data_IF_793142786598
#
_entry.id   IF_793142786598
#
_cell.length_a   1.000
_cell.length_b   1.000
_cell.length_c   1.000
_cell.angle_alpha   90.00
_cell.angle_beta   90.00
_cell.angle_gamma   90.00
#
_symmetry.space_group_name_H-M   'P 1'
#
loop_
_entity.id
_entity.type
_entity.pdbx_description
1 polymer ?
#
# COMPACT_ATOMS: atom_id res chain seq x y z
N UNK A 1 -1.28 67.43 -28.57
CA UNK A 1 -1.16 66.30 -29.26
C UNK A 1 -0.63 65.32 -28.60
N UNK A 2 -1.37 64.25 -28.04
CA UNK A 2 -0.59 62.86 -27.65
C UNK A 2 -1.51 62.22 -27.36
N UNK A 3 -1.55 60.91 -28.38
CA UNK A 3 -2.68 59.93 -28.11
C UNK A 3 -2.07 58.52 -27.36
N UNK A 4 -2.53 58.16 -25.89
CA UNK A 4 -1.69 57.35 -25.59
C UNK A 4 -3.49 56.43 -25.42
N UNK A 5 -2.84 55.16 -26.61
CA UNK A 5 -4.22 54.38 -26.67
C UNK A 5 -3.80 53.61 -25.66
N UNK A 6 -4.51 53.58 -24.65
CA UNK A 6 -4.59 52.26 -23.30
C UNK A 6 -5.38 51.37 -24.48
N UNK A 7 -4.73 50.40 -24.84
CA UNK A 7 -5.36 48.81 -25.08
C UNK A 7 -5.61 48.28 -23.92
N UNK A 8 -7.01 48.20 -23.92
CA UNK A 8 -7.93 47.47 -22.84
C UNK A 8 -7.18 45.78 -23.03
N UNK A 9 -6.49 45.27 -21.79
CA UNK A 9 -6.14 43.90 -21.78
C UNK A 9 -6.89 43.44 -21.21
N UNK A 10 -8.28 42.97 -21.57
CA UNK A 10 -9.56 42.16 -21.32
C UNK A 10 -8.95 41.40 -20.10
N UNK A 11 -9.94 41.70 -18.61
CA UNK A 11 -9.10 41.59 -17.30
C UNK A 11 -9.63 39.83 -17.24
N UNK A 12 -8.51 38.90 -17.43
CA UNK A 12 -8.85 37.52 -17.58
C UNK A 12 -9.49 37.00 -15.91
N UNK A 13 -10.70 36.72 -16.67
CA UNK A 13 -10.80 36.28 -14.90
C UNK A 13 -10.81 34.80 -14.97
N UNK A 14 -10.82 34.01 -13.61
CA UNK A 14 -10.87 32.55 -13.40
C UNK A 14 -11.91 31.78 -14.63
N UNK A 15 -12.80 32.56 -14.51
CA UNK A 15 -13.81 31.48 -15.92
C UNK A 15 -13.34 31.68 -17.18
N UNK A 16 -12.67 32.01 -17.42
CA UNK A 16 -12.21 32.56 -19.14
C UNK A 16 -10.50 31.21 -18.59
N UNK A 17 -10.15 31.47 -17.69
CA UNK A 17 -9.15 30.16 -17.56
C UNK A 17 -9.48 28.79 -17.11
N UNK A 18 -10.70 28.82 -16.61
CA UNK A 18 -11.05 27.17 -15.85
C UNK A 18 -12.30 27.44 -16.77
N UNK A 19 -13.19 27.03 -17.39
CA UNK A 19 -14.18 26.88 -18.10
C UNK A 19 -15.16 25.94 -17.47
N UNK A 20 -14.65 25.10 -16.83
CA UNK A 20 -15.60 24.31 -16.10
C UNK A 20 -15.53 24.76 -14.53
N UNK A 21 -16.18 24.69 -13.76
CA UNK A 21 -16.31 25.34 -12.32
C UNK A 21 -15.54 24.04 -11.45
N UNK A 22 -15.29 22.73 -11.56
CA UNK A 22 -14.79 21.69 -10.81
C UNK A 22 -13.75 21.24 -11.31
N UNK A 23 -12.71 21.01 -10.52
CA UNK A 23 -11.63 20.18 -11.30
C UNK A 23 -10.93 19.36 -10.26
N UNK A 24 -10.29 18.36 -10.23
CA UNK A 24 -9.77 17.25 -9.91
C UNK A 24 -8.05 17.67 -10.58
N UNK A 25 -7.39 17.38 -9.13
CA UNK A 25 -5.43 18.36 -9.53
C UNK A 25 -5.14 16.07 -9.09
N UNK A 26 -4.14 16.04 -10.21
CA UNK A 26 -3.32 14.85 -10.06
C UNK A 26 -1.97 14.91 -10.66
N UNK A 27 -0.91 14.39 -10.32
CA UNK A 27 0.17 14.19 -10.37
C UNK A 27 0.51 13.47 -11.90
N UNK A 28 0.48 14.31 -13.01
CA UNK A 28 0.22 14.09 -14.44
C UNK A 28 1.96 13.45 -14.84
N UNK A 29 2.80 13.36 -13.88
CA UNK A 29 3.86 12.55 -14.02
C UNK A 29 4.39 11.45 -13.99
N UNK A 30 3.16 10.89 -12.88
CA UNK A 30 2.97 9.89 -12.24
C UNK A 30 2.67 8.86 -12.91
N UNK A 31 3.45 7.66 -12.78
CA UNK A 31 2.48 6.43 -13.35
C UNK A 31 1.01 6.13 -13.03
N UNK A 32 -0.06 6.02 -13.49
CA UNK A 32 -1.18 5.49 -13.63
C UNK A 32 -1.65 4.52 -13.51
N UNK A 33 -2.61 4.16 -12.71
CA UNK A 33 -3.82 5.08 -12.18
C UNK A 33 -2.76 6.54 -10.70
N UNK A 34 -2.68 7.49 -11.29
CA UNK A 34 -2.05 8.16 -10.07
C UNK A 34 -3.48 8.69 -9.39
N UNK A 35 -3.64 8.83 -7.73
CA UNK A 35 -4.14 9.13 -6.87
C UNK A 35 -4.69 10.54 -7.20
N UNK A 36 -6.09 11.32 -7.04
CA UNK A 36 -6.31 12.58 -6.72
C UNK A 36 -6.01 13.26 -5.55
N UNK A 37 -5.06 14.22 -5.70
CA UNK A 37 -4.58 15.02 -4.35
C UNK A 37 -4.96 15.80 -4.62
N UNK A 38 -5.96 16.73 -5.07
CA UNK A 38 -6.95 17.76 -4.41
C UNK A 38 -7.47 18.25 -5.67
N UNK A 39 -9.07 19.03 -4.91
CA UNK A 39 -10.40 19.19 -5.24
C UNK A 39 -10.57 20.77 -5.60
N UNK A 40 -10.96 21.33 -6.77
CA UNK A 40 -10.85 22.49 -6.87
C UNK A 40 -12.28 23.43 -7.52
N UNK A 41 -12.74 24.34 -6.82
CA UNK A 41 -14.16 24.88 -7.17
C UNK A 41 -13.01 26.68 -7.79
N UNK A 42 -12.92 26.90 -8.81
CA UNK A 42 -12.24 27.76 -9.73
C UNK A 42 -13.44 29.05 -10.03
N UNK A 43 -14.77 28.96 -9.76
CA UNK A 43 -15.19 30.13 -10.19
C UNK A 43 -15.43 31.05 -8.98
N UNK A 44 -15.62 30.52 -8.15
CA UNK A 44 -15.94 31.70 -6.63
C UNK A 44 -14.15 32.20 -6.07
N UNK A 45 -12.94 32.08 -6.73
CA UNK A 45 -11.83 32.74 -6.78
C UNK A 45 -11.75 34.06 -7.44
N UNK A 46 -10.80 34.73 -6.32
CA UNK A 46 -10.72 36.05 -6.96
C UNK A 46 -9.25 35.79 -7.87
N UNK A 47 -8.28 34.98 -7.56
CA UNK A 47 -6.94 34.72 -8.60
C UNK A 47 -6.80 33.36 -8.39
N UNK A 48 -6.46 32.48 -9.82
CA UNK A 48 -6.12 31.65 -10.21
C UNK A 48 -4.73 31.50 -9.81
N UNK A 49 -3.65 32.59 -9.22
CA UNK A 49 -2.44 32.22 -8.56
C UNK A 49 -1.98 30.83 -7.93
N UNK A 50 -0.88 29.96 -8.37
CA UNK A 50 -0.91 28.74 -7.78
C UNK A 50 -1.74 27.61 -8.25
N UNK A 51 -2.94 27.46 -9.05
CA UNK A 51 -3.01 26.81 -9.41
C UNK A 51 -2.55 26.09 -10.65
N UNK A 52 -2.52 24.62 -10.98
CA UNK A 52 -2.28 23.90 -12.47
C UNK A 52 -2.90 24.54 -13.60
N UNK A 53 -2.66 24.83 -14.71
CA UNK A 53 -3.62 25.27 -15.74
C UNK A 53 -4.68 23.77 -15.70
N UNK A 54 -5.49 24.59 -16.52
CA UNK A 54 -7.46 23.64 -16.39
C UNK A 54 -6.76 22.38 -17.11
N UNK A 55 -5.96 22.22 -18.25
CA UNK A 55 -5.33 21.19 -19.22
C UNK A 55 -4.29 20.44 -18.54
N UNK A 56 -4.32 20.67 -17.40
CA UNK A 56 -3.39 19.72 -16.38
C UNK A 56 -4.54 19.04 -15.53
N UNK A 57 -6.15 19.44 -15.31
CA UNK A 57 -6.78 18.99 -14.49
C UNK A 57 -8.00 18.52 -15.31
N UNK A 58 -8.62 17.40 -14.58
CA UNK A 58 -9.94 16.83 -14.97
C UNK A 58 -11.02 17.62 -14.18
N UNK A 59 -11.75 18.28 -15.42
CA UNK A 59 -13.20 18.59 -15.11
C UNK A 59 -13.63 17.81 -14.78
N UNK A 60 -14.61 18.05 -13.10
CA UNK A 60 -15.83 17.59 -13.02
C UNK A 60 -17.04 18.05 -13.43
N UNK A 61 -17.96 17.50 -13.20
CA UNK A 61 -19.78 17.67 -13.05
C UNK A 61 -19.84 17.94 -11.56
N UNK A 62 -21.21 19.24 -11.95
CA UNK A 62 -22.06 19.10 -10.68
C UNK A 62 -22.48 18.41 -9.45
N UNK A 63 -22.98 17.15 -10.32
CA UNK A 63 -23.25 15.79 -9.56
C UNK A 63 -22.24 15.38 -8.99
N UNK A 64 -21.33 14.67 -9.52
CA UNK A 64 -20.01 14.51 -9.22
C UNK A 64 -19.38 15.27 -7.58
N UNK A 65 -19.31 16.53 -8.22
CA UNK A 65 -18.47 17.26 -7.16
C UNK A 65 -19.66 17.35 -5.90
N UNK A 66 -20.92 17.28 -5.55
CA UNK A 66 -21.94 17.21 -4.33
C UNK A 66 -21.61 16.16 -4.25
N UNK A 67 -21.07 15.15 -5.13
CA UNK A 67 -21.26 13.33 -4.18
C UNK A 67 -20.02 13.36 -3.66
N UNK A 68 -19.67 14.39 -2.25
CA UNK A 68 -18.91 13.57 -0.87
C UNK A 68 -18.71 12.99 -0.66
N UNK A 69 -19.52 11.96 -0.44
CA UNK A 69 -19.30 10.45 0.38
C UNK A 69 -18.44 9.29 -0.74
N UNK A 70 -18.92 9.69 -1.79
CA UNK A 70 -18.02 8.19 -2.87
C UNK A 70 -17.61 8.91 -3.46
N UNK A 71 -17.89 10.12 -4.35
CA UNK A 71 -16.56 10.24 -5.10
C UNK A 71 -15.47 11.90 -5.02
N UNK A 72 -16.44 12.50 -4.10
CA UNK A 72 -15.32 13.70 -3.89
C UNK A 72 -15.12 13.25 -2.24
N UNK A 73 -14.36 12.15 -2.33
CA UNK A 73 -13.64 11.26 -1.23
C UNK A 73 -12.31 11.70 -0.33
N UNK A 74 -12.12 12.27 0.31
CA UNK A 74 -10.56 12.51 0.62
C UNK A 74 -9.52 11.60 0.22
N UNK A 75 -9.97 10.46 -0.54
CA UNK A 75 -9.19 8.91 -0.20
C UNK A 75 -10.53 8.03 -1.21
N UNK A 76 -9.50 7.45 -2.46
CA UNK A 76 -9.99 6.23 -2.81
C UNK A 76 -10.12 6.74 -4.35
N UNK A 77 -10.40 7.76 -4.86
CA UNK A 77 -10.33 8.23 -6.51
C UNK A 77 -8.54 8.40 -6.90
N UNK A 78 -8.43 8.06 -8.02
CA UNK A 78 -7.56 8.16 -8.64
C UNK A 78 -8.05 8.94 -10.48
N UNK A 79 -6.63 9.23 -11.16
CA UNK A 79 -7.20 9.53 -12.43
C UNK A 79 -6.47 8.17 -13.18
N UNK A 80 -7.34 8.13 -14.16
CA UNK A 80 -6.57 7.25 -15.47
C UNK A 80 -7.08 7.61 -16.65
N UNK A 81 -6.14 7.78 -17.75
CA UNK A 81 -6.57 8.28 -19.11
C UNK A 81 -7.19 8.99 -19.25
N UNK A 82 -7.32 9.84 -18.21
CA UNK A 82 -8.14 11.19 -18.38
C UNK A 82 -9.46 11.41 -17.34
N UNK A 83 -9.28 10.23 -16.82
CA UNK A 83 -10.54 9.77 -16.09
C UNK A 83 -10.79 9.51 -14.48
N UNK A 84 -11.39 10.06 -14.19
CA UNK A 84 -11.57 9.83 -12.71
C UNK A 84 -12.15 8.39 -12.08
N UNK A 85 -11.36 7.54 -11.97
CA UNK A 85 -11.89 5.91 -11.57
C UNK A 85 -11.88 5.88 -9.90
N UNK A 86 -12.14 4.84 -9.76
CA UNK A 86 -11.96 4.13 -8.21
C UNK A 86 -10.26 3.85 -8.11
N UNK A 87 -9.80 4.68 -7.03
CA UNK A 87 -8.21 3.80 -6.77
C UNK A 87 -8.09 3.05 -5.91
N UNK A 88 -7.43 2.09 -6.17
CA UNK A 88 -6.50 0.92 -5.16
C UNK A 88 -5.11 1.58 -5.32
N UNK A 89 -4.15 1.97 -4.25
CA UNK A 89 -2.93 2.60 -4.22
C UNK A 89 -2.54 0.83 -4.91
N UNK A 90 -1.18 0.77 -5.54
CA UNK A 90 -0.55 -0.26 -5.75
C UNK A 90 0.14 -0.71 -4.16
N UNK A 91 0.45 -2.06 -4.18
CA UNK A 91 1.12 -2.73 -3.16
C UNK A 91 2.95 -2.54 -3.01
N UNK A 92 3.02 -1.77 -1.96
CA UNK A 92 4.54 -1.68 -1.46
C UNK A 92 5.71 -2.15 -1.95
N UNK A 93 6.73 -1.72 -2.18
CA UNK A 93 7.82 -2.69 -2.90
C UNK A 93 8.14 -4.03 -2.24
N UNK A 94 8.27 -5.18 -2.74
CA UNK A 94 8.29 -6.63 -1.78
C UNK A 94 9.27 -6.20 -0.45
N UNK A 95 10.71 -5.72 -0.76
CA UNK A 95 11.81 -5.21 0.13
C UNK A 95 11.20 -4.65 1.15
N UNK A 96 10.38 -3.60 0.77
CA UNK A 96 9.12 -2.77 2.54
C UNK A 96 8.21 -3.86 2.78
N UNK A 97 7.79 -4.31 2.33
CA UNK A 97 6.70 -5.49 2.59
C UNK A 97 7.35 -6.87 3.67
N UNK A 98 8.67 -7.27 3.30
CA UNK A 98 10.21 -8.06 4.04
C UNK A 98 10.43 -7.55 5.11
N UNK A 99 10.46 -6.10 5.40
CA UNK A 99 11.16 -5.79 6.11
C UNK A 99 9.70 -5.29 7.44
N UNK A 100 8.70 -5.29 7.14
CA UNK A 100 7.53 -5.12 7.94
C UNK A 100 7.03 -6.34 7.94
N UNK A 101 7.44 -7.02 7.61
CA UNK A 101 7.04 -8.89 8.17
C UNK A 101 8.41 -9.27 8.92
N UNK A 102 9.59 -8.81 8.88
CA UNK A 102 10.30 -9.13 9.32
C UNK A 102 10.39 -8.61 11.02
N UNK A 103 10.06 -6.94 11.21
CA UNK A 103 9.67 -6.39 12.59
C UNK A 103 8.48 -7.20 13.52
N UNK A 104 7.91 -8.01 12.74
CA UNK A 104 6.34 -8.12 13.35
C UNK A 104 7.03 -9.59 13.76
N UNK A 105 8.03 -10.62 12.57
CA UNK A 105 8.03 -12.11 12.85
C UNK A 105 9.09 -12.12 14.17
N UNK A 106 10.52 -11.16 14.07
CA UNK A 106 11.22 -10.59 15.31
C UNK A 106 10.72 -10.70 16.70
N UNK A 107 9.31 -9.62 17.23
CA UNK A 107 8.52 -9.40 17.70
C UNK A 107 7.94 -11.01 18.37
N UNK A 108 7.40 -11.70 17.29
CA UNK A 108 6.60 -12.57 17.59
C UNK A 108 7.70 -13.75 18.23
N UNK A 109 8.81 -14.01 17.54
CA UNK A 109 9.82 -14.87 17.84
C UNK A 109 10.70 -14.86 19.21
N UNK A 110 10.77 -13.38 19.39
CA UNK A 110 10.91 -12.95 20.74
C UNK A 110 10.29 -13.44 22.39
N UNK A 111 8.74 -12.87 21.64
CA UNK A 111 7.83 -13.58 22.81
C UNK A 111 7.69 -15.02 22.60
N UNK A 112 7.56 -16.02 22.08
CA UNK A 112 7.28 -17.18 21.85
C UNK A 112 8.79 -17.71 22.46
N UNK A 113 10.32 -17.52 21.82
CA UNK A 113 11.54 -18.13 22.64
C UNK A 113 12.08 -17.40 23.36
N UNK A 114 12.57 -16.22 22.97
CA UNK A 114 13.49 -15.44 23.73
C UNK A 114 13.38 -14.64 24.70
N UNK A 115 11.77 -14.87 25.15
CA UNK A 115 11.62 -14.90 26.56
C UNK A 115 12.04 -15.77 27.79
N UNK A 116 12.04 -16.37 27.48
CA UNK A 116 12.03 -17.80 28.25
C UNK A 116 13.53 -18.40 28.25
N UNK A 117 14.41 -17.51 27.05
CA UNK A 117 15.76 -18.09 27.02
C UNK A 117 15.82 -19.21 26.29
N UNK A 118 14.62 -19.46 25.56
CA UNK A 118 14.71 -20.97 24.10
C UNK A 118 15.02 -20.02 22.98
N UNK A 119 15.77 -21.58 22.44
CA UNK A 119 16.36 -20.98 20.86
C UNK A 119 15.29 -21.22 19.56
N UNK A 120 14.27 -20.25 19.05
CA UNK A 120 13.90 -20.35 17.70
C UNK A 120 14.03 -21.98 17.47
N UNK A 121 12.85 -22.19 16.90
CA UNK A 121 13.21 -23.91 15.57
C UNK A 121 13.53 -23.43 14.52
N UNK A 122 14.50 -24.44 13.83
CA UNK A 122 15.37 -24.00 12.77
C UNK A 122 14.11 -23.35 11.42
N UNK A 123 12.88 -23.66 11.38
CA UNK A 123 11.97 -23.22 10.64
C UNK A 123 11.67 -21.58 10.88
N UNK A 124 12.33 -20.95 11.87
CA UNK A 124 11.40 -19.73 12.45
C UNK A 124 12.92 -18.87 11.66
N UNK A 125 14.43 -19.72 12.03
CA UNK A 125 15.29 -19.10 11.86
C UNK A 125 15.05 -18.98 10.54
N UNK A 126 15.04 -19.90 9.62
CA UNK A 126 14.82 -19.88 8.09
C UNK A 126 14.15 -19.10 7.48
N UNK A 127 12.69 -18.72 8.26
CA UNK A 127 11.98 -17.72 7.53
C UNK A 127 12.33 -16.52 7.80
N UNK A 128 13.13 -16.02 9.45
CA UNK A 128 13.72 -14.41 9.16
C UNK A 128 14.43 -14.07 8.17
N UNK A 129 15.37 -15.31 7.96
CA UNK A 129 16.39 -15.05 7.28
C UNK A 129 16.21 -15.08 5.67
N UNK A 130 15.11 -15.43 5.46
CA UNK A 130 14.23 -15.35 3.86
C UNK A 130 14.17 -14.32 3.80
N UNK A 131 13.45 -13.56 4.90
CA UNK A 131 12.65 -11.72 4.96
C UNK A 131 13.97 -11.21 5.10
N UNK A 132 14.88 -11.11 5.49
CA UNK A 132 15.86 -10.33 5.52
C UNK A 132 16.76 -10.47 4.44
N UNK A 133 17.04 -11.28 3.46
CA UNK A 133 17.71 -11.39 1.99
C UNK A 133 16.76 -10.77 1.08
N UNK A 134 15.34 -11.10 1.40
CA UNK A 134 14.39 -10.16 0.38
C UNK A 134 14.35 -8.70 0.68
N UNK A 135 14.20 -8.47 2.07
CA UNK A 135 14.21 -6.87 2.58
C UNK A 135 15.60 -6.00 2.23
N UNK A 136 16.66 -6.69 2.11
CA UNK A 136 18.15 -6.29 1.42
C UNK A 136 18.35 -5.93 -0.26
N UNK A 137 17.15 -6.83 -0.74
CA UNK A 137 17.60 -6.85 -2.07
C UNK A 137 18.69 -8.28 -2.52
N UNK A 138 19.05 -8.70 -1.63
CA UNK A 138 19.80 -10.06 -1.62
C UNK A 138 19.34 -11.41 -2.48
N UNK A 139 17.86 -11.38 -2.46
CA UNK A 139 16.73 -12.08 -2.98
C UNK A 139 16.17 -11.96 -3.74
N UNK A 140 15.95 -12.46 -5.29
CA UNK A 140 14.73 -12.26 -6.63
C UNK A 140 13.74 -12.43 -6.60
N UNK A 141 13.24 -13.05 -5.31
CA UNK A 141 11.90 -13.80 -5.17
C UNK A 141 10.67 -12.81 -5.61
N UNK A 142 9.64 -13.10 -5.64
CA UNK A 142 8.64 -12.43 -6.31
C UNK A 142 7.83 -12.23 -5.63
N UNK A 143 7.69 -12.93 -4.54
CA UNK A 143 6.57 -13.16 -3.12
C UNK A 143 7.25 -13.38 -2.05
N UNK A 144 6.47 -13.12 -1.14
CA UNK A 144 6.92 -13.03 0.64
C UNK A 144 6.99 -14.36 1.16
N UNK A 145 7.65 -15.37 1.69
CA UNK A 145 7.35 -16.60 2.29
C UNK A 145 6.47 -16.51 3.21
N UNK A 146 5.51 -18.13 3.38
CA UNK A 146 4.86 -17.89 4.41
C UNK A 146 5.68 -17.78 5.92
N UNK A 147 4.45 -17.60 6.38
CA UNK A 147 4.73 -17.45 7.97
C UNK A 147 5.00 -18.97 8.52
N UNK A 148 6.15 -19.72 9.71
CA UNK A 148 5.38 -20.93 10.30
C UNK A 148 4.42 -21.00 11.27
N UNK A 149 3.67 -21.78 11.16
CA UNK A 149 2.73 -22.42 12.07
C UNK A 149 3.35 -22.30 13.67
N UNK A 150 2.52 -21.71 14.71
CA UNK A 150 3.05 -21.57 15.91
C UNK A 150 2.95 -22.95 16.74
N UNK A 151 2.40 -24.02 15.96
CA UNK A 151 2.49 -25.42 16.52
C UNK A 151 3.47 -26.15 15.75
N UNK A 152 3.91 -25.54 14.64
CA UNK A 152 5.49 -26.73 14.01
C UNK A 152 6.71 -26.40 14.85
N UNK A 153 6.86 -26.05 15.66
CA UNK A 153 7.53 -25.45 16.73
C UNK A 153 8.32 -26.78 17.94
N UNK A 154 7.14 -27.62 17.97
CA UNK A 154 7.08 -28.91 19.15
C UNK A 154 7.39 -30.20 18.84
N UNK A 155 7.32 -30.73 17.36
CA UNK A 155 6.99 -31.87 16.95
C UNK A 155 8.27 -32.71 16.95
N UNK A 156 9.85 -32.03 16.59
CA UNK A 156 10.96 -32.47 16.68
C UNK A 156 11.56 -33.24 18.16
N UNK A 157 10.08 -33.57 18.78
CA UNK A 157 10.70 -33.87 20.86
C UNK A 157 9.67 -35.48 20.59
N UNK A 158 8.87 -35.80 20.02
CA UNK A 158 8.28 -36.98 19.78
C UNK A 158 8.40 -38.22 19.07
N UNK A 159 10.03 -38.46 18.44
CA UNK A 159 11.18 -39.84 17.73
C UNK A 159 11.53 -40.05 18.76
N UNK A 160 11.66 -40.41 20.21
CA UNK A 160 12.49 -40.92 21.56
C UNK A 160 11.30 -41.80 22.76
N UNK A 161 10.33 -42.42 22.02
CA UNK A 161 9.35 -43.51 22.76
C UNK A 161 9.22 -44.77 22.07
N UNK A 162 9.87 -45.41 21.11
CA UNK A 162 9.82 -46.95 20.76
C UNK A 162 11.13 -47.58 21.34
N UNK A 163 10.87 -48.57 22.75
CA UNK A 163 11.48 -49.42 22.89
C UNK A 163 11.36 -49.80 24.27
N UNK A 164 9.96 -50.03 24.73
CA UNK A 164 10.03 -50.80 25.48
C UNK A 164 8.93 -52.44 24.69
N UNK A 165 9.69 -53.24 24.00
CA UNK A 165 9.12 -54.91 23.76
C UNK A 165 8.92 -55.66 24.96
N UNK A 166 8.04 -55.55 25.56
CA UNK A 166 7.28 -56.41 26.91
C UNK A 166 6.58 -57.79 25.71
N UNK A 167 7.49 -58.93 25.85
CA UNK A 167 7.43 -60.07 25.47
C UNK A 167 6.14 -61.09 26.01
N UNK A 168 5.65 -61.70 25.19
CA UNK A 168 4.81 -62.40 25.78
C UNK A 168 5.37 -63.76 25.44
N UNK A 169 5.31 -64.27 26.58
CA UNK A 169 5.83 -65.63 26.77
C UNK A 169 5.01 -66.81 26.55
N UNK A 170 4.59 -68.12 25.93
CA UNK A 170 4.17 -68.75 25.53
C UNK A 170 3.77 -69.64 26.88
N UNK A 171 2.67 -70.30 26.95
CA UNK A 171 1.88 -71.19 27.81
C UNK A 171 0.55 -72.22 27.09
N UNK A 172 1.09 -72.75 26.66
CA UNK A 172 0.13 -73.56 26.21
C UNK A 172 -0.10 -74.60 27.92
N UNK A 173 -1.10 -75.75 27.38
CA UNK A 173 -1.50 -76.83 28.29
C UNK A 173 -2.58 -76.43 29.02
N UNK A 174 -3.74 -77.58 29.16
CA UNK A 174 -3.66 -79.04 28.58
C UNK A 174 -5.02 -79.35 28.54
#
# INVERSE_FOLDING_TARGET
>A
MQTTTDNPETPTTPQTLYPARYYAGYDTTAPQPAPVLAWYDTWGMSTTDGLPPAAQLIPVTEQDWQNTTTFRSPAGRGVQDGKIIDYSPPPPPLAQQAQRQLQQAASTTWSLYGMYGESPPAVWQSYLQALRRIATGADTSISLPAAPATQDAATDSASANTASTDTPSVQAQA
#
